data_IF_445541421812
#
_entry.id   IF_445541421812
#
_cell.length_a   1.000
_cell.length_b   1.000
_cell.length_c   1.000
_cell.angle_alpha   90.00
_cell.angle_beta   90.00
_cell.angle_gamma   90.00
#
_symmetry.space_group_name_H-M   'P 1'
#
loop_
_entity.id
_entity.type
_entity.pdbx_description
1 polymer ?
#
# COMPACT_ATOMS: atom_id res chain seq x y z
N UNK A 1 2.39 -19.90 -6.61
CA UNK A 1 2.37 -18.48 -6.37
C UNK A 1 1.88 -18.08 -5.67
N UNK A 2 2.12 -16.86 -4.75
CA UNK A 2 1.76 -16.46 -3.70
C UNK A 2 1.47 -15.00 -3.98
N UNK A 3 0.11 -14.69 -3.54
CA UNK A 3 -0.05 -12.94 -3.82
C UNK A 3 -0.32 -12.54 -2.52
N UNK A 4 0.33 -11.12 -2.42
CA UNK A 4 0.28 -10.65 -1.16
C UNK A 4 -0.64 -9.04 -1.48
N UNK A 5 -1.73 -8.64 -0.95
CA UNK A 5 -2.06 -7.36 -1.26
C UNK A 5 -2.94 -6.96 0.05
N UNK A 6 -2.20 -5.90 0.18
CA UNK A 6 -2.44 -4.78 1.32
C UNK A 6 -3.76 -3.26 0.96
N UNK A 7 -4.86 -3.27 1.45
CA UNK A 7 -5.07 -2.31 1.52
C UNK A 7 -5.40 -1.03 2.63
N UNK A 8 -5.25 0.29 2.55
CA UNK A 8 -4.75 1.23 3.30
C UNK A 8 -5.75 2.36 3.34
N UNK A 9 -5.61 2.76 4.40
CA UNK A 9 -7.06 4.34 4.00
C UNK A 9 -6.22 5.24 5.06
N UNK A 10 -5.90 6.23 4.61
CA UNK A 10 -5.45 7.74 5.19
C UNK A 10 -6.13 8.62 5.78
N UNK A 11 -5.72 9.23 6.99
CA UNK A 11 -6.53 10.84 6.85
C UNK A 11 -5.21 11.68 6.57
N UNK A 12 -5.67 12.83 5.86
CA UNK A 12 -4.74 14.01 5.96
C UNK A 12 -5.43 14.89 6.22
N UNK A 13 -4.39 15.39 7.13
CA UNK A 13 -5.09 16.26 8.44
C UNK A 13 -4.33 17.71 7.48
N UNK A 14 -5.81 18.24 7.53
CA UNK A 14 -5.33 20.41 7.31
C UNK A 14 -5.44 19.93 5.44
N UNK A 15 -5.40 18.97 5.15
CA UNK A 15 -5.22 18.96 3.34
C UNK A 15 -6.54 19.46 2.72
N UNK A 16 -6.14 20.48 1.79
CA UNK A 16 -7.61 20.86 1.20
C UNK A 16 -7.61 21.25 0.02
N UNK A 17 -6.66 20.35 -0.67
CA UNK A 17 -5.92 20.52 -2.13
C UNK A 17 -5.99 19.73 -2.90
N UNK A 18 -5.62 18.96 -4.32
CA UNK A 18 -5.92 17.81 -5.00
C UNK A 18 -4.11 17.90 -5.26
N UNK A 19 -3.31 18.91 -5.08
CA UNK A 19 -2.16 19.07 -5.60
C UNK A 19 -1.83 18.45 -3.81
N UNK A 20 -1.92 18.96 -2.86
CA UNK A 20 -1.74 18.14 -1.48
C UNK A 20 -1.25 16.78 -1.46
N UNK A 21 -2.64 16.32 -1.94
CA UNK A 21 -3.14 15.02 -1.69
C UNK A 21 -2.30 14.23 -2.65
N UNK A 22 -2.01 14.48 -4.13
CA UNK A 22 -1.20 14.05 -4.97
C UNK A 22 0.49 13.84 -4.48
N UNK A 23 1.02 14.38 -3.70
CA UNK A 23 1.76 15.12 -3.23
C UNK A 23 2.55 14.03 -2.20
N UNK A 24 1.12 13.33 -1.20
CA UNK A 24 1.17 12.91 -0.44
C UNK A 24 1.37 11.19 -0.94
N UNK A 25 0.39 10.85 -1.86
CA UNK A 25 0.41 10.03 -2.77
C UNK A 25 1.85 9.72 -3.55
N UNK A 26 2.59 10.85 -4.29
CA UNK A 26 3.73 9.99 -4.94
C UNK A 26 4.96 9.69 -3.83
N UNK A 27 4.95 10.47 -2.74
CA UNK A 27 5.96 10.34 -1.10
C UNK A 27 5.99 8.91 -0.85
N UNK A 28 4.62 8.51 -1.08
CA UNK A 28 4.57 6.92 -0.60
C UNK A 28 4.72 6.06 -1.51
N UNK A 29 4.39 6.83 -2.86
CA UNK A 29 4.73 5.70 -3.64
C UNK A 29 6.11 5.80 -4.19
N UNK A 30 7.27 6.24 -3.95
CA UNK A 30 8.66 6.87 -4.18
C UNK A 30 9.08 6.07 -3.26
N UNK A 31 9.14 6.09 -1.89
CA UNK A 31 9.61 5.13 -0.75
C UNK A 31 9.20 4.00 -1.19
N UNK A 32 8.09 3.42 -1.14
CA UNK A 32 7.94 1.85 -1.42
C UNK A 32 8.48 1.34 -2.36
N UNK A 33 8.51 2.20 -3.36
CA UNK A 33 9.43 1.56 -4.94
C UNK A 33 10.59 1.39 -4.76
N UNK A 34 11.39 2.21 -3.83
CA UNK A 34 12.66 2.07 -3.73
C UNK A 34 13.13 0.97 -3.02
N UNK A 35 12.35 0.82 -1.90
CA UNK A 35 12.39 -0.32 -0.67
C UNK A 35 11.90 -1.44 -1.22
N UNK A 36 10.60 -1.92 -2.18
CA UNK A 36 10.15 -2.73 -2.30
C UNK A 36 9.90 -3.26 -3.58
N UNK A 37 9.80 -4.41 -4.34
CA UNK A 37 9.35 -4.76 -5.36
C UNK A 37 7.60 -5.10 -5.42
N UNK A 38 7.39 -4.13 -5.37
CA UNK A 38 5.85 -3.80 -4.94
C UNK A 38 4.97 -3.09 -6.51
N UNK A 39 3.59 -3.29 -6.77
CA UNK A 39 2.73 -2.50 -7.41
C UNK A 39 1.73 -1.17 -6.49
N UNK A 40 2.01 -0.27 -6.40
CA UNK A 40 1.01 0.63 -5.83
C UNK A 40 0.09 0.92 -6.95
N UNK A 41 -1.19 1.31 -6.19
CA UNK A 41 -2.13 2.53 -6.69
C UNK A 41 -2.92 3.09 -5.68
N UNK A 42 -3.60 4.25 -5.98
CA UNK A 42 -4.99 4.90 -5.48
C UNK A 42 -5.87 3.81 -5.77
N UNK A 43 -6.59 3.67 -4.60
CA UNK A 43 -7.98 2.38 -5.31
C UNK A 43 -9.40 3.20 -4.81
N UNK A 44 -8.93 4.29 -4.48
CA UNK A 44 -10.87 5.04 -3.76
C UNK A 44 -10.18 6.11 -3.17
N UNK A 45 -11.88 6.96 -2.88
CA UNK A 45 -11.85 7.89 -2.28
C UNK A 45 -11.18 9.55 -3.01
N UNK A 46 -10.53 9.08 -4.06
CA UNK A 46 -10.26 10.30 -5.42
C UNK A 46 -10.37 11.43 -5.20
N UNK A 47 -11.58 11.62 -4.75
CA UNK A 47 -12.48 12.59 -4.93
C UNK A 47 -12.59 13.76 -3.36
N UNK A 48 -11.89 12.97 -2.35
CA UNK A 48 -12.04 13.22 -1.36
C UNK A 48 -10.86 13.64 -0.48
N UNK A 49 -10.51 15.20 -0.70
CA UNK A 49 -9.71 15.98 0.03
C UNK A 49 -8.62 15.44 1.19
N UNK A 50 -8.91 14.98 1.99
CA UNK A 50 -9.05 14.66 3.37
C UNK A 50 -9.09 13.14 3.71
N UNK A 51 -8.92 12.28 2.59
CA UNK A 51 -9.01 10.50 2.83
C UNK A 51 -8.25 10.23 1.48
N UNK A 52 -7.10 9.17 1.90
CA UNK A 52 -6.35 8.20 1.24
C UNK A 52 -6.35 6.86 0.96
N UNK A 53 -7.35 6.17 -0.46
CA UNK A 53 -7.25 4.76 -0.09
C UNK A 53 -6.03 4.85 -1.53
N UNK A 54 -5.05 3.48 -0.77
CA UNK A 54 -4.15 2.82 -1.30
C UNK A 54 -3.96 1.55 -1.44
N UNK A 55 -4.25 1.14 -2.29
CA UNK A 55 -4.10 -0.44 -2.33
C UNK A 55 -2.38 -0.87 -3.08
N UNK A 56 -1.87 -2.12 -2.18
CA UNK A 56 -0.33 -2.55 -2.96
C UNK A 56 -0.40 -3.78 -3.17
N UNK A 57 0.29 -4.49 -3.84
CA UNK A 57 0.35 -5.98 -4.29
C UNK A 57 1.22 -6.21 -4.34
N UNK A 58 1.96 -7.38 -4.17
CA UNK A 58 3.11 -8.46 -4.57
C UNK A 58 3.18 -9.76 -4.62
N UNK A 59 3.82 -10.39 -5.85
CA UNK A 59 3.80 -11.84 -5.59
C UNK A 59 5.01 -12.36 -5.05
N UNK A 60 4.87 -13.60 -4.91
CA UNK A 60 6.28 -14.37 -4.48
C UNK A 60 6.07 -15.72 -4.80
N UNK A 61 7.16 -16.90 -4.18
CA UNK A 61 6.78 -18.34 -4.24
C UNK A 61 6.58 -18.93 -2.74
N UNK A 62 6.91 -18.52 -2.12
CA UNK A 62 6.55 -18.15 -0.23
C UNK A 62 6.06 -17.51 0.60
N UNK A 63 4.94 -18.22 1.32
CA UNK A 63 4.01 -17.33 1.87
C UNK A 63 4.45 -16.60 3.11
N UNK A 64 5.82 -17.52 3.91
CA UNK A 64 6.53 -16.92 5.00
C UNK A 64 6.63 -15.40 4.98
N UNK A 65 7.62 -15.49 3.73
CA UNK A 65 8.34 -14.44 2.70
C UNK A 65 7.29 -13.17 2.82
N UNK A 66 6.12 -13.56 2.33
CA UNK A 66 5.20 -12.77 1.26
C UNK A 66 4.30 -12.08 2.92
N UNK A 67 4.09 -12.68 4.21
CA UNK A 67 3.51 -12.19 5.24
C UNK A 67 4.54 -11.27 6.20
N UNK A 68 5.87 -11.31 5.84
CA UNK A 68 6.94 -10.81 6.31
C UNK A 68 7.31 -9.56 5.70
N UNK A 69 6.82 -9.52 4.08
CA UNK A 69 7.01 -7.96 3.42
C UNK A 69 5.91 -7.59 3.68
N UNK A 70 4.45 -7.52 3.72
CA UNK A 70 3.18 -6.92 3.67
C UNK A 70 3.54 -6.58 5.33
N UNK A 71 4.22 -7.18 6.48
CA UNK A 71 4.40 -6.36 7.55
C UNK A 71 5.49 -5.14 7.48
N UNK A 72 6.65 -5.34 6.79
CA UNK A 72 7.74 -4.61 6.34
C UNK A 72 7.12 -3.16 5.78
N UNK A 73 6.43 -3.52 4.46
CA UNK A 73 5.85 -2.53 3.51
C UNK A 73 4.74 -1.75 5.07
N UNK A 74 4.16 -2.20 5.52
CA UNK A 74 2.74 -1.20 6.67
C UNK A 74 3.94 -0.32 7.35
N UNK A 75 4.73 -1.58 8.07
CA UNK A 75 6.07 -0.54 8.73
C UNK A 75 6.81 0.70 8.41
N UNK A 76 6.97 0.56 7.02
CA UNK A 76 7.48 1.85 6.18
C UNK A 76 6.75 2.97 5.70
N UNK A 77 5.67 2.49 5.59
CA UNK A 77 4.82 3.77 5.32
C UNK A 77 4.31 4.66 6.76
N UNK A 78 4.11 4.00 7.80
CA UNK A 78 3.34 4.32 9.21
C UNK A 78 5.30 5.63 9.59
N UNK A 79 6.19 5.25 9.39
CA UNK A 79 7.29 5.82 9.23
C UNK A 79 7.82 7.07 8.22
N UNK A 80 6.83 7.03 7.28
CA UNK A 80 6.66 8.20 6.40
C UNK A 80 6.07 9.63 7.40
N UNK A 81 5.08 8.71 8.24
CA UNK A 81 4.17 9.82 8.45
C UNK A 81 3.88 11.02 8.03
N UNK A 82 3.99 11.43 6.88
CA UNK A 82 2.57 12.08 6.11
C UNK A 82 1.56 11.96 5.88
N UNK A 83 0.92 11.25 6.58
CA UNK A 83 -0.60 10.94 6.61
C UNK A 83 -1.04 9.96 7.78
N UNK A 84 -2.07 10.16 8.45
CA UNK A 84 -2.25 9.09 9.53
C UNK A 84 -3.39 7.90 9.17
N UNK A 85 -2.65 6.44 9.24
CA UNK A 85 -3.03 5.15 9.07
C UNK A 85 -4.77 4.90 10.08
N UNK A 86 -5.86 5.22 8.76
CA UNK A 86 -7.03 4.90 9.71
C UNK A 86 -7.35 3.22 9.90
N UNK A 87 -6.90 2.94 9.15
CA UNK A 87 -7.22 1.50 9.51
C UNK A 87 -6.72 0.87 8.03
N UNK A 88 -6.10 -0.76 8.33
CA UNK A 88 -5.76 -1.48 6.77
C UNK A 88 -5.90 -2.90 6.53
N UNK A 89 -5.86 -3.43 5.68
CA UNK A 89 -6.39 -4.81 5.66
C UNK A 89 -5.13 -5.91 4.13
N UNK A 90 -5.07 -7.15 5.14
CA UNK A 90 -4.24 -7.47 4.18
C UNK A 90 -4.57 -8.94 3.95
N UNK A 91 -4.45 -9.58 2.92
CA UNK A 91 -5.13 -10.59 2.11
C UNK A 91 -3.60 -11.33 1.60
N UNK A 92 -3.59 -12.80 1.76
CA UNK A 92 -2.28 -13.26 0.97
C UNK A 92 -3.18 -14.99 0.28
N UNK A 93 -3.08 -14.42 -0.91
CA UNK A 93 -3.82 -15.62 -1.82
C UNK A 93 -3.23 -16.94 -2.27
N UNK A 94 -3.29 -17.56 -2.51
CA UNK A 94 -2.40 -18.88 -3.10
C UNK A 94 -2.69 -19.34 -4.37
N UNK A 95 -2.40 -19.73 -5.43
CA UNK A 95 -2.93 -19.85 -6.71
C UNK A 95 -1.88 -20.88 -7.04
N UNK A 96 -2.50 -21.88 -7.74
CA UNK A 96 -1.38 -23.00 -7.76
C UNK A 96 -1.03 -22.71 -9.44
N UNK A 97 0.29 -24.03 -9.64
CA UNK A 97 1.23 -23.24 -10.48
C UNK A 97 1.56 -24.77 -11.53
N UNK A 98 0.77 -25.34 -10.88
CA UNK A 98 1.14 -27.12 -11.36
C UNK A 98 0.75 -27.45 -12.77
N UNK A 99 0.47 -27.09 -13.16
CA UNK A 99 -0.15 -26.74 -14.54
C UNK A 99 0.68 -26.13 -15.79
N UNK A 100 1.40 -25.28 -15.56
CA UNK A 100 1.97 -24.81 -16.34
C UNK A 100 3.30 -25.33 -16.87
#
# INVERSE_FOLDING_TARGET
MVIGCCSLRFYLHGNNSLKGKRRVVRAIKDRLKNDFNVSIAEVGNQDVLQSLHIGISAVSSDKPYMDGLMTKVINAIDKINLADIVDYKTEILSMSTDNY
#
